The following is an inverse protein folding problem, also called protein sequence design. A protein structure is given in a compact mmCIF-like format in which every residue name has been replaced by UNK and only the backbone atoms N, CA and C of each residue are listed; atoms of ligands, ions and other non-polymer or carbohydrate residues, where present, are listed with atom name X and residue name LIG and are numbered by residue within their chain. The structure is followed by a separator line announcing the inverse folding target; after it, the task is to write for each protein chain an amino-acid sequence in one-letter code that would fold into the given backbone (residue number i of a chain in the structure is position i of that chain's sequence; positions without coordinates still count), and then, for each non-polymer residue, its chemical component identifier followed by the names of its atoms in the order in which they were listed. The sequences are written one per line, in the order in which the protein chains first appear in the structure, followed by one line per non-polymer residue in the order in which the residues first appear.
data_IF_461162033331
#
_entry.id   IF_461162033331
#
_cell.length_a   1.000
_cell.length_b   1.000
_cell.length_c   1.000
_cell.angle_alpha   90.00
_cell.angle_beta   90.00
_cell.angle_gamma   90.00
#
_symmetry.space_group_name_H-M   'P 1'
#
loop_
_entity.id
_entity.type
_entity.pdbx_description
1 polymer ?
#
# COMPACT_ATOMS: atom_id res chain seq x y z
N UNK A 1 -7.06 18.08 -3.38
CA UNK A 1 -6.75 16.57 -2.10
C UNK A 1 -6.09 16.91 -1.49
N UNK A 2 -6.65 17.14 0.35
CA UNK A 2 -5.54 17.41 0.83
C UNK A 2 -4.74 16.02 1.39
N UNK A 3 -4.03 16.14 1.13
CA UNK A 3 -3.03 14.02 1.56
C UNK A 3 -2.89 14.05 2.97
N UNK A 4 -4.17 13.15 3.41
CA UNK A 4 -4.17 13.10 5.22
C UNK A 4 -2.80 11.80 5.27
N UNK A 5 -1.75 12.20 6.36
CA UNK A 5 -0.84 10.98 7.06
C UNK A 5 -1.98 10.96 7.98
N UNK A 6 -1.62 9.16 8.19
CA UNK A 6 -2.42 8.61 9.55
C UNK A 6 -1.28 7.74 10.15
N UNK A 7 -1.23 8.07 11.82
CA UNK A 7 -0.48 7.48 12.23
C UNK A 7 -0.93 6.39 13.05
N UNK A 8 -0.47 5.00 13.19
CA UNK A 8 -1.27 4.15 14.31
C UNK A 8 0.17 3.71 14.92
N UNK A 9 -0.16 3.63 16.39
CA UNK A 9 0.93 3.23 17.19
C UNK A 9 0.13 1.64 18.28
N UNK A 10 1.63 1.19 18.64
CA UNK A 10 0.74 -0.51 18.88
C UNK A 10 1.93 -0.08 20.46
N UNK A 11 1.17 -0.14 21.71
CA UNK A 11 2.25 0.40 23.14
C UNK A 11 1.93 -0.98 23.90
N UNK A 12 3.46 -0.94 24.29
CA UNK A 12 3.40 -1.76 25.18
C UNK A 12 3.26 -1.37 26.61
N UNK A 13 3.23 -1.66 27.99
CA UNK A 13 3.08 -1.11 29.07
C UNK A 13 3.87 0.18 29.14
N UNK A 14 5.32 0.71 29.11
CA UNK A 14 5.98 1.84 29.23
C UNK A 14 6.74 2.47 27.30
N UNK A 15 6.52 1.07 26.41
CA UNK A 15 7.28 1.70 25.67
C UNK A 15 6.18 1.52 24.25
N UNK A 16 6.78 1.94 23.06
CA UNK A 16 6.26 2.11 21.69
C UNK A 16 6.63 0.37 21.14
N UNK A 17 5.65 -0.52 21.11
CA UNK A 17 6.19 -2.00 20.36
C UNK A 17 5.99 -1.88 18.77
N UNK A 18 5.21 -1.04 18.47
CA UNK A 18 5.30 -0.54 16.73
C UNK A 18 4.55 0.41 16.29
N UNK A 19 4.44 0.89 14.96
CA UNK A 19 3.95 2.26 14.79
C UNK A 19 3.91 1.94 13.10
N UNK A 20 2.85 2.48 12.48
CA UNK A 20 2.31 2.29 10.80
C UNK A 20 1.78 3.47 10.53
N UNK A 21 2.16 3.83 9.26
CA UNK A 21 2.38 5.55 8.85
C UNK A 21 1.48 5.14 7.43
N UNK A 22 0.11 5.66 6.97
CA UNK A 22 -0.59 5.78 6.27
C UNK A 22 -0.42 7.31 5.76
N UNK A 23 -0.67 7.15 4.30
CA UNK A 23 -0.61 7.81 3.37
C UNK A 23 -2.05 7.77 2.22
N UNK A 24 -2.79 8.90 2.01
CA UNK A 24 -4.21 8.92 1.37
C UNK A 24 -3.54 8.86 -0.02
N UNK A 25 -4.17 7.68 -0.65
CA UNK A 25 -3.94 7.96 -2.29
C UNK A 25 -5.30 7.40 -3.04
N UNK A 26 -4.58 7.96 -4.76
CA UNK A 26 -6.17 7.58 -5.89
C UNK A 26 -7.35 9.08 -5.63
N UNK A 27 -8.34 8.46 -5.59
CA UNK A 27 -9.69 9.39 -5.86
C UNK A 27 -9.63 10.26 -6.95
N UNK A 28 -8.37 10.07 -7.97
CA UNK A 28 -8.50 11.11 -9.39
C UNK A 28 -9.61 11.34 -9.98
N UNK A 29 -9.87 12.11 -10.66
CA UNK A 29 -10.76 12.47 -11.96
C UNK A 29 -10.91 11.33 -12.68
N UNK A 30 -11.61 10.71 -13.32
CA UNK A 30 -11.51 9.68 -14.70
C UNK A 30 -10.77 10.15 -15.59
N UNK A 31 -11.04 11.32 -16.04
CA UNK A 31 -10.28 12.05 -17.08
C UNK A 31 -8.61 12.30 -16.74
N UNK A 32 -8.06 12.45 -15.73
CA UNK A 32 -6.99 12.53 -15.18
C UNK A 32 -5.94 10.72 -14.92
N UNK A 33 -7.27 10.18 -14.55
CA UNK A 33 -7.02 8.20 -14.32
C UNK A 33 -6.61 7.72 -15.70
N UNK A 34 -7.40 8.58 -17.00
CA UNK A 34 -6.83 7.68 -18.11
C UNK A 34 -5.77 8.52 -18.57
N UNK A 35 -5.45 9.53 -18.25
CA UNK A 35 -4.35 10.33 -19.25
C UNK A 35 -3.04 9.92 -18.14
N UNK A 36 -3.24 9.44 -16.77
CA UNK A 36 -2.37 8.79 -15.95
C UNK A 36 -1.69 7.34 -16.23
N UNK A 37 -3.06 6.45 -16.69
CA UNK A 37 -2.74 5.32 -17.45
C UNK A 37 -2.06 4.66 -18.94
N UNK A 38 -2.67 6.37 -19.54
CA UNK A 38 -2.16 6.40 -21.01
C UNK A 38 -0.76 6.98 -21.13
N UNK A 39 -0.15 7.05 -19.66
CA UNK A 39 1.53 8.42 -19.76
C UNK A 39 1.55 9.50 -20.07
N UNK A 40 0.29 10.15 -20.31
CA UNK A 40 0.71 11.75 -20.69
C UNK A 40 0.51 12.54 -18.97
N UNK A 41 0.11 12.14 -18.16
CA UNK A 41 0.51 13.01 -16.70
C UNK A 41 0.82 11.96 -15.66
N UNK A 42 1.90 12.59 -14.60
CA UNK A 42 2.08 11.97 -13.62
C UNK A 42 1.94 13.36 -12.21
N UNK A 43 0.54 12.58 -11.57
CA UNK A 43 0.38 13.48 -10.62
C UNK A 43 1.01 12.91 -9.39
N UNK A 44 1.62 13.22 -8.42
CA UNK A 44 2.46 13.70 -6.93
C UNK A 44 1.49 12.51 -6.35
N UNK A 45 -0.12 12.09 -6.37
CA UNK A 45 -0.87 11.45 -5.38
C UNK A 45 -0.75 10.05 -6.06
N UNK A 46 0.03 9.74 -6.94
CA UNK A 46 -0.33 8.14 -7.28
C UNK A 46 1.68 8.15 -7.38
N UNK A 47 1.48 7.03 -6.03
CA UNK A 47 2.97 6.44 -6.33
C UNK A 47 3.31 4.95 -6.80
N UNK A 48 2.59 5.23 -8.54
CA UNK A 48 3.01 4.24 -9.42
C UNK A 48 3.74 4.86 -10.10
N UNK A 49 5.07 4.28 -10.68
CA UNK A 49 5.95 4.14 -11.57
C UNK A 49 5.73 4.40 -13.23
N UNK A 50 6.27 5.57 -13.58
CA UNK A 50 6.03 5.93 -14.71
C UNK A 50 6.24 4.44 -15.73
N UNK A 51 6.61 3.64 -15.64
CA UNK A 51 6.60 2.44 -16.42
C UNK A 51 5.47 1.54 -15.66
N UNK A 52 4.94 2.09 -14.55
CA UNK A 52 3.67 0.89 -14.07
C UNK A 52 2.66 1.25 -14.89
N UNK A 53 2.31 2.24 -15.21
CA UNK A 53 0.98 2.83 -15.43
C UNK A 53 0.51 1.98 -16.72
N UNK A 54 0.94 1.64 -17.41
CA UNK A 54 0.50 0.76 -18.90
C UNK A 54 0.42 -0.77 -18.54
N UNK A 55 0.04 -1.13 -17.44
CA UNK A 55 0.07 -2.65 -16.64
C UNK A 55 -0.59 -2.61 -16.47
N UNK A 56 -2.03 -1.84 -15.55
CA UNK A 56 -2.70 -2.18 -14.74
C UNK A 56 -3.79 -2.64 -16.25
N UNK A 57 -4.71 -3.41 -15.69
CA UNK A 57 -5.78 -3.55 -16.66
C UNK A 57 -6.41 -3.08 -16.30
N UNK A 58 -6.93 -1.38 -15.73
CA UNK A 58 -8.03 -0.86 -15.78
C UNK A 58 -7.59 0.28 -15.56
N UNK A 59 -7.99 1.26 -16.69
CA UNK A 59 -7.44 2.94 -16.89
C UNK A 59 -8.43 3.63 -16.09
N UNK A 60 -9.07 3.06 -14.89
CA UNK A 60 -9.92 3.59 -13.69
C UNK A 60 -9.37 3.48 -12.76
N UNK A 61 -8.15 2.37 -12.21
CA UNK A 61 -7.88 2.36 -11.45
C UNK A 61 -7.54 3.31 -9.91
N UNK A 62 -7.03 4.60 -10.96
CA UNK A 62 -6.40 5.45 -10.19
C UNK A 62 -7.89 6.26 -9.63
N UNK A 63 -9.11 5.86 -10.31
CA UNK A 63 -10.60 6.59 -9.40
C UNK A 63 -10.67 6.22 -7.83
N UNK A 64 -10.46 5.07 -7.94
CA UNK A 64 -10.47 4.50 -6.74
C UNK A 64 -9.64 5.07 -5.84
N UNK A 65 -10.41 5.16 -4.04
CA UNK A 65 -9.76 5.50 -3.29
C UNK A 65 -9.16 4.73 -2.33
N UNK A 66 -7.92 4.98 -1.61
CA UNK A 66 -7.12 3.95 -1.00
C UNK A 66 -5.73 4.63 -0.17
N UNK A 67 -5.60 3.88 0.89
CA UNK A 67 -4.35 4.68 1.43
C UNK A 67 -3.37 3.22 1.09
N UNK A 68 -1.73 3.74 1.49
CA UNK A 68 -1.06 3.31 1.32
C UNK A 68 0.04 3.27 2.96
N UNK A 69 0.36 2.12 2.96
CA UNK A 69 1.10 1.66 3.61
C UNK A 69 2.87 1.85 3.41
N UNK A 70 3.12 3.24 3.98
CA UNK A 70 4.32 4.22 3.83
C UNK A 70 5.52 3.85 4.71
N UNK A 71 4.90 3.44 5.57
CA UNK A 71 5.69 2.73 6.99
C UNK A 71 5.51 1.82 7.64
N UNK A 72 5.89 0.69 8.13
CA UNK A 72 5.32 0.14 9.24
C UNK A 72 6.46 -0.64 10.04
N UNK A 73 6.79 -0.41 11.41
CA UNK A 73 8.05 -0.98 11.69
C UNK A 73 6.81 -1.58 13.53
N UNK A 74 8.20 -2.54 13.77
CA UNK A 74 7.77 -3.11 15.12
C UNK A 74 8.94 -3.27 15.96
N UNK A 75 9.41 -3.07 17.13
CA UNK A 75 10.34 -3.21 18.13
C UNK A 75 10.67 -4.41 17.78
N UNK A 76 12.05 -4.73 17.36
CA UNK A 76 12.77 -5.80 17.59
C UNK A 76 12.51 -6.92 18.33
N UNK A 77 12.54 -6.67 19.70
CA UNK A 77 12.11 -7.49 20.63
C UNK A 77 10.92 -8.06 20.53
N UNK A 78 9.92 -7.86 20.09
CA UNK A 78 8.32 -7.96 20.08
C UNK A 78 8.23 -8.37 18.55
N UNK A 79 9.09 -8.88 17.76
CA UNK A 79 9.10 -9.00 16.52
C UNK A 79 8.06 -10.41 16.35
N UNK A 80 7.35 -10.90 15.69
CA UNK A 80 6.51 -12.36 15.31
C UNK A 80 5.58 -12.63 16.18
N UNK A 81 5.80 -11.23 16.92
CA UNK A 81 3.98 -12.04 17.96
C UNK A 81 2.87 -11.35 17.86
N UNK A 82 2.86 -10.77 16.77
CA UNK A 82 1.69 -10.41 15.78
C UNK A 82 1.04 -8.85 15.90
N UNK A 83 2.07 -7.85 16.43
CA UNK A 83 2.23 -6.83 16.38
C UNK A 83 1.48 -5.54 15.33
N UNK A 84 2.23 -6.23 14.05
CA UNK A 84 2.01 -5.94 12.99
C UNK A 84 1.29 -6.14 12.48
N UNK A 85 0.71 -7.31 12.54
CA UNK A 85 -0.84 -7.78 11.91
C UNK A 85 -2.23 -7.10 12.73
N UNK A 86 -1.90 -6.88 14.48
CA UNK A 86 -1.93 -5.69 14.66
C UNK A 86 -2.86 -4.35 14.31
N UNK A 87 -1.48 -4.18 13.96
CA UNK A 87 -1.38 -2.59 13.49
C UNK A 87 -2.47 -2.57 11.96
N UNK A 88 -2.27 -3.71 11.40
CA UNK A 88 -2.88 -3.46 9.96
C UNK A 88 -4.17 -3.57 10.16
N UNK A 89 -4.75 -4.51 11.26
CA UNK A 89 -6.00 -4.72 11.62
C UNK A 89 -6.56 -3.75 12.10
N UNK A 90 -6.18 -2.37 13.17
CA UNK A 90 -6.91 -1.40 13.68
C UNK A 90 -6.69 -0.63 12.42
N UNK A 91 -5.88 -0.12 11.41
CA UNK A 91 -5.89 0.53 10.29
C UNK A 91 -6.86 0.26 9.57
N UNK A 92 -7.78 -0.91 9.21
CA UNK A 92 -8.96 -1.38 9.00
C UNK A 92 -10.05 -0.58 9.29
N UNK A 93 -10.26 -0.22 10.98
CA UNK A 93 -11.19 0.59 11.42
C UNK A 93 -11.43 2.10 11.42
N UNK A 94 -10.23 2.40 10.40
CA UNK A 94 -9.93 4.21 10.36
C UNK A 94 -10.28 3.65 8.41
N UNK A 95 -10.24 3.08 7.73
CA UNK A 95 -10.60 3.37 6.28
C UNK A 95 -11.91 3.25 6.03
N UNK A 96 -12.84 3.86 6.85
CA UNK A 96 -14.34 3.98 6.19
C UNK A 96 -14.38 4.78 4.75
N UNK A 97 -14.79 3.89 3.74
CA UNK A 97 -15.24 4.61 2.16
C UNK A 97 -14.15 4.63 1.25
N UNK A 98 -13.12 3.51 2.11
CA UNK A 98 -11.88 3.10 0.94
C UNK A 98 -12.23 2.11 0.48
N UNK A 99 -11.48 1.76 -0.89
CA UNK A 99 -11.58 0.63 -1.69
C UNK A 99 -10.40 -0.76 -1.57
N UNK A 100 -9.24 -0.05 -1.01
CA UNK A 100 -8.05 -0.53 -0.34
C UNK A 100 -7.04 0.38 0.31
N UNK A 101 -6.27 -1.00 1.05
CA UNK A 101 -5.04 -0.40 1.35
C UNK A 101 -3.66 -1.39 0.32
N UNK A 102 -3.21 -0.67 0.47
CA UNK A 102 -1.64 -0.69 -0.58
C UNK A 102 -0.18 -0.76 0.14
N UNK A 103 0.72 -1.50 -0.85
CA UNK A 103 1.78 -1.24 -0.06
C UNK A 103 2.75 -1.79 -1.39
N UNK A 104 4.00 -0.76 -1.15
CA UNK A 104 4.73 -1.15 -2.10
C UNK A 104 6.62 -1.48 -1.39
N UNK A 105 7.05 -2.99 -1.66
CA UNK A 105 8.06 -3.26 -0.76
C UNK A 105 9.61 -3.84 -1.58
N UNK A 106 10.37 -3.70 -1.15
CA UNK A 106 11.51 -4.93 -1.62
C UNK A 106 11.19 -6.15 -1.17
N UNK A 107 10.72 -6.84 -2.38
CA UNK A 107 10.63 -8.58 -2.36
C UNK A 107 11.67 -9.16 -1.44
N UNK A 108 10.87 -10.08 -0.52
CA UNK A 108 11.55 -10.72 -0.07
C UNK A 108 10.79 -11.62 0.34
N UNK A 109 11.24 -13.14 0.70
CA UNK A 109 10.01 -14.20 0.89
C UNK A 109 9.24 -14.41 2.26
N UNK A 110 10.30 -13.62 3.33
CA UNK A 110 9.91 -13.16 4.70
C UNK A 110 9.07 -12.15 5.12
N UNK A 111 9.06 -10.94 3.72
CA UNK A 111 7.97 -9.75 3.83
C UNK A 111 6.93 -9.89 3.01
N UNK A 112 6.97 -10.97 2.22
CA UNK A 112 5.61 -11.54 1.08
C UNK A 112 4.50 -12.20 1.64
N UNK A 113 5.31 -13.33 2.82
CA UNK A 113 4.69 -14.00 3.80
C UNK A 113 3.93 -12.81 4.91
N UNK A 114 4.33 -12.00 5.93
CA UNK A 114 3.85 -10.87 6.34
C UNK A 114 2.87 -10.39 5.68
N UNK A 115 3.09 -9.60 4.94
CA UNK A 115 1.87 -9.24 3.76
C UNK A 115 0.41 -10.14 3.53
N UNK A 116 0.93 -11.32 2.69
CA UNK A 116 -0.12 -12.50 2.80
C UNK A 116 -0.81 -12.74 3.70
N UNK A 117 0.04 -12.84 5.30
CA UNK A 117 -0.78 -13.21 6.28
C UNK A 117 -1.40 -12.17 6.78
N UNK A 118 -1.47 -10.75 6.34
CA UNK A 118 -2.12 -9.59 6.84
C UNK A 118 -3.32 -9.69 5.55
N UNK A 119 -3.57 -10.56 4.56
CA UNK A 119 -4.59 -10.55 3.73
C UNK A 119 -4.21 -10.14 2.47
N UNK A 120 -3.12 -9.15 2.30
CA UNK A 120 -2.42 -8.54 0.84
C UNK A 120 -2.79 -9.89 0.05
N UNK A 121 -2.68 -9.08 -1.18
CA UNK A 121 -2.94 -10.13 -2.36
C UNK A 121 -1.71 -9.56 -3.27
N UNK A 122 -0.87 -10.41 -3.77
CA UNK A 122 0.80 -9.73 -4.70
C UNK A 122 -0.24 -9.17 -6.34
N UNK A 123 -0.41 -7.78 -6.41
CA UNK A 123 -0.68 -7.83 -7.79
C UNK A 123 0.11 -7.00 -8.57
N UNK A 124 1.84 -6.65 -8.59
CA UNK A 124 2.40 -7.04 -9.31
C UNK A 124 3.92 -7.06 -8.96
N UNK A 125 5.18 -7.71 -9.36
CA UNK A 125 6.51 -7.74 -8.97
C UNK A 125 7.17 -6.51 -10.20
N UNK A 126 7.85 -5.93 -10.19
CA UNK A 126 8.87 -5.12 -10.31
C UNK A 126 9.91 -5.63 -11.61
N UNK A 127 10.41 -5.36 -12.52
CA UNK A 127 11.11 -6.35 -13.43
C UNK A 127 12.72 -5.29 -12.96
N UNK A 128 12.77 -4.88 -12.45
CA UNK A 128 14.55 -4.67 -12.11
C UNK A 128 14.48 -4.22 -10.44
N UNK A 129 15.94 -4.25 -9.80
CA UNK A 129 16.34 -4.25 -8.80
C UNK A 129 16.74 -3.27 -8.36
N UNK A 130 16.05 -2.93 -6.76
CA UNK A 130 16.07 -1.49 -6.32
C UNK A 130 18.14 -1.83 -6.23
N UNK A 131 18.46 -0.15 -6.64
CA UNK A 131 19.88 0.00 -6.36
C UNK A 131 20.19 -0.03 -4.62
N UNK A 132 19.27 0.27 -4.02
CA UNK A 132 19.68 0.35 -2.44
C UNK A 132 19.60 -1.07 -2.14
N UNK A 133 18.35 -2.09 -2.26
CA UNK A 133 17.92 -3.34 -2.05
C UNK A 133 18.54 -4.76 -2.37
N UNK A 134 18.46 -4.10 -3.73
CA UNK A 134 18.82 -5.84 -4.71
C UNK A 134 17.99 -6.25 -4.92
N UNK A 135 16.53 -5.91 -4.12
CA UNK A 135 15.52 -6.52 -4.36
C UNK A 135 14.55 -6.26 -5.43
N UNK A 136 13.69 -6.64 -5.68
CA UNK A 136 12.78 -6.36 -6.92
C UNK A 136 11.37 -5.63 -5.91
N UNK A 137 11.20 -4.34 -6.90
CA UNK A 137 9.58 -4.11 -6.00
C UNK A 137 8.87 -4.54 -6.79
N UNK A 138 7.90 -5.19 -5.27
CA UNK A 138 6.48 -5.92 -5.38
C UNK A 138 6.01 -4.67 -5.21
N UNK A 139 4.50 -4.59 -5.77
CA UNK A 139 3.34 -4.03 -5.05
C UNK A 139 1.96 -5.33 -4.61
N UNK A 140 1.13 -4.97 -3.47
CA UNK A 140 0.67 -5.90 -2.96
C UNK A 140 -0.74 -4.85 -2.47
N UNK A 141 -2.01 -5.46 -2.47
CA UNK A 141 -3.15 -4.71 -2.23
C UNK A 141 -3.85 -5.84 -1.28
N UNK A 142 -4.55 -5.09 0.01
CA UNK A 142 -5.55 -5.14 0.64
C UNK A 142 -7.14 -5.11 0.27
N UNK A 143 -8.00 -5.75 -0.65
CA UNK A 143 -9.44 -4.96 -1.38
C UNK A 143 -10.11 -4.62 -0.02
N UNK A 144 -10.80 -3.44 -0.19
CA UNK A 144 -11.81 -3.40 0.89
C UNK A 144 -13.12 -3.01 0.12
N UNK A 145 -13.36 -3.02 -0.74
CA UNK A 145 -14.61 -2.91 -1.77
C UNK A 145 -14.77 -3.77 -2.66
N UNK A 146 -15.85 -3.90 -3.21
CA UNK A 146 -15.70 -4.70 -4.49
C UNK A 146 -14.64 -4.75 -5.62
N UNK A 147 -15.11 -2.65 -5.83
CA UNK A 147 -13.82 -2.25 -6.93
C UNK A 147 -12.67 -2.69 -6.57
N UNK A 148 -12.41 -2.27 -5.25
CA UNK A 148 -10.62 -2.76 -5.01
C UNK A 148 -10.62 -4.13 -5.11
N UNK A 149 -11.42 -4.84 -5.20
CA UNK A 149 -11.10 -6.47 -5.63
C UNK A 149 -10.95 -7.16 -7.07
N UNK A 150 -11.10 -5.66 -7.62
CA UNK A 150 -11.44 -5.94 -9.74
C UNK A 150 -10.13 -4.89 -10.00
N UNK A 151 -9.45 -4.69 -9.01
CA UNK A 151 -8.24 -3.58 -9.33
C UNK A 151 -6.80 -3.86 -9.73
N UNK A 152 -6.45 -5.28 -9.40
CA UNK A 152 -5.49 -6.10 -9.56
C UNK A 152 -4.99 -6.71 -10.86
#
# INVERSE_FOLDING_TARGET
MHQGNIFLQAAGENEIAGALWLVDEGGLSQQLSQAVWAGFRRPRVIWWPSRWRRTANNPLAATLRGRRVSRIAVHPARQREGTGRQLIAGALQYTQDLDYLSVSFGYTGELWRFWQRCGFVLVRMGNHREASSGCYTAMALLPMSDAGKTAG
#
